data_IF_912442228215
#
_entry.id   IF_912442228215
#
_cell.length_a   1.000
_cell.length_b   1.000
_cell.length_c   1.000
_cell.angle_alpha   90.00
_cell.angle_beta   90.00
_cell.angle_gamma   90.00
#
_symmetry.space_group_name_H-M   'P 1'
#
loop_
_entity.id
_entity.type
_entity.pdbx_description
1 polymer ?
#
# COMPACT_ATOMS: atom_id res chain seq x y z
N UNK A 1 8.09 9.77 17.15
CA UNK A 1 8.37 11.34 16.77
C UNK A 1 8.48 12.84 17.58
N UNK A 2 7.82 12.39 19.24
CA UNK A 2 8.44 13.28 20.37
C UNK A 2 10.02 13.55 20.46
N UNK A 3 10.67 11.77 20.31
CA UNK A 3 12.14 11.62 20.92
C UNK A 3 12.84 12.90 19.30
N UNK A 4 12.31 12.37 18.12
CA UNK A 4 12.70 13.46 17.14
C UNK A 4 13.00 14.90 17.17
N UNK A 5 11.43 15.13 17.21
CA UNK A 5 11.77 16.95 17.62
C UNK A 5 12.32 17.43 18.70
N UNK A 6 12.71 17.05 19.79
CA UNK A 6 13.52 16.85 21.50
C UNK A 6 14.84 16.65 20.93
N UNK A 7 15.44 16.15 19.66
CA UNK A 7 16.91 16.31 19.40
C UNK A 7 16.92 16.99 18.24
N UNK A 8 16.02 17.25 17.31
CA UNK A 8 16.05 17.95 15.78
C UNK A 8 16.23 19.41 16.36
N UNK A 9 15.97 19.75 17.35
CA UNK A 9 16.17 20.99 17.80
C UNK A 9 15.95 22.55 16.90
N UNK A 10 14.87 21.79 16.39
CA UNK A 10 14.45 22.67 14.73
C UNK A 10 13.37 24.09 15.51
N UNK A 11 13.15 25.11 14.59
CA UNK A 11 12.53 25.80 14.99
C UNK A 11 11.32 26.02 14.11
N UNK A 12 9.62 26.37 14.15
CA UNK A 12 8.89 25.86 14.38
C UNK A 12 8.90 25.58 12.33
N UNK A 13 9.85 26.95 11.27
CA UNK A 13 9.49 27.03 10.48
C UNK A 13 10.71 26.63 9.79
N UNK A 14 11.66 25.76 10.30
CA UNK A 14 12.30 24.67 9.93
C UNK A 14 11.82 23.45 9.32
N UNK A 15 12.41 22.52 7.96
CA UNK A 15 11.93 21.16 8.13
C UNK A 15 12.28 20.00 8.84
N UNK A 16 10.64 19.77 9.09
CA UNK A 16 10.85 18.66 9.75
C UNK A 16 11.91 17.58 10.25
N UNK A 17 12.06 17.29 8.92
CA UNK A 17 13.27 16.44 8.46
C UNK A 17 14.33 17.29 7.68
N UNK A 18 15.31 17.73 8.26
CA UNK A 18 16.70 18.72 7.76
C UNK A 18 17.37 16.94 6.74
N UNK A 19 17.95 17.79 5.79
CA UNK A 19 19.25 17.03 5.49
C UNK A 19 20.53 17.91 6.02
N UNK A 20 21.52 17.46 5.47
CA UNK A 20 22.74 18.14 6.25
C UNK A 20 22.92 19.22 5.97
N UNK A 21 22.38 19.72 4.85
CA UNK A 21 22.74 21.11 4.94
C UNK A 21 21.33 22.11 5.32
N UNK A 22 20.45 21.40 6.36
CA UNK A 22 19.54 22.28 7.21
C UNK A 22 17.98 22.42 6.26
N UNK A 23 18.37 21.91 4.97
CA UNK A 23 17.29 21.95 3.79
C UNK A 23 16.29 20.78 3.66
N UNK A 24 15.08 21.03 3.07
CA UNK A 24 14.17 19.86 3.12
C UNK A 24 14.99 18.55 2.43
N UNK A 25 14.60 16.96 2.57
CA UNK A 25 14.98 16.01 2.41
C UNK A 25 14.51 16.12 1.20
N UNK A 26 15.06 15.89 0.15
CA UNK A 26 14.71 15.72 -1.42
C UNK A 26 14.14 13.98 -1.51
N UNK A 27 13.55 13.94 -2.28
CA UNK A 27 12.93 12.70 -2.71
C UNK A 27 13.99 11.74 -3.13
N UNK A 28 15.02 11.80 -3.43
CA UNK A 28 16.03 11.12 -3.78
C UNK A 28 16.79 10.48 -2.39
N UNK A 29 16.73 11.60 -1.80
CA UNK A 29 17.54 10.79 -0.45
C UNK A 29 16.53 10.04 0.60
N UNK A 30 15.36 10.02 0.62
CA UNK A 30 14.60 9.61 1.24
C UNK A 30 14.32 8.09 0.55
N UNK A 31 14.53 8.20 -1.12
CA UNK A 31 14.50 6.73 -1.29
C UNK A 31 15.68 6.28 -1.30
N UNK A 32 16.63 6.78 -1.24
CA UNK A 32 18.28 6.63 -0.65
C UNK A 32 18.16 5.75 0.92
N UNK A 33 17.28 6.05 1.55
CA UNK A 33 17.09 6.14 3.01
C UNK A 33 16.32 4.74 3.24
N UNK A 34 15.37 4.58 2.74
CA UNK A 34 14.52 3.64 2.44
C UNK A 34 15.30 2.15 1.85
N UNK A 35 16.00 2.25 0.68
CA UNK A 35 17.08 1.50 0.10
C UNK A 35 17.69 0.59 1.32
N UNK A 36 18.75 1.79 1.93
CA UNK A 36 19.59 1.45 2.53
C UNK A 36 19.32 0.79 4.10
N UNK A 37 17.72 1.15 4.56
CA UNK A 37 17.31 0.48 5.88
C UNK A 37 17.06 -0.76 4.98
N UNK A 38 15.96 -0.98 4.05
CA UNK A 38 15.48 -2.44 3.30
C UNK A 38 16.49 -3.20 3.27
N UNK A 39 17.85 -2.68 2.78
CA UNK A 39 19.13 -3.70 2.76
C UNK A 39 19.60 -4.66 4.29
N UNK A 40 19.71 -3.55 4.88
CA UNK A 40 19.95 -3.49 6.39
C UNK A 40 18.38 -4.69 7.56
N UNK A 41 17.56 -4.16 6.64
CA UNK A 41 16.26 -5.28 7.36
C UNK A 41 16.67 -6.52 6.80
N UNK A 42 16.94 -6.37 5.59
CA UNK A 42 17.22 -7.92 4.67
C UNK A 42 17.98 -8.77 5.65
N UNK A 43 18.72 -8.40 6.29
CA UNK A 43 19.91 -9.19 7.07
C UNK A 43 19.18 -10.17 8.32
N UNK A 44 18.18 -9.25 8.91
CA UNK A 44 17.28 -9.97 10.06
C UNK A 44 16.05 -10.80 9.43
N UNK A 45 15.98 -10.25 8.15
CA UNK A 45 14.16 -10.76 7.44
C UNK A 45 14.34 -11.18 6.17
N UNK A 46 14.80 -12.51 6.15
CA UNK A 46 15.13 -13.29 4.36
C UNK A 46 14.39 -13.05 3.74
N UNK A 47 12.59 -12.95 4.31
CA UNK A 47 11.78 -12.70 3.32
C UNK A 47 11.93 -11.48 2.66
N UNK A 48 12.56 -10.43 2.65
CA UNK A 48 12.27 -9.58 2.28
C UNK A 48 13.95 -9.05 1.06
N UNK A 49 14.88 -10.46 1.18
CA UNK A 49 15.75 -9.81 0.10
C UNK A 49 15.84 -10.02 -1.32
N UNK A 50 14.55 -11.08 -1.76
CA UNK A 50 13.65 -10.59 -3.22
C UNK A 50 12.67 -9.60 -3.26
N UNK A 51 11.93 -8.87 -2.08
CA UNK A 51 11.29 -7.67 -2.71
C UNK A 51 11.74 -6.62 -3.00
N UNK A 52 11.44 -5.78 -4.25
CA UNK A 52 11.75 -4.48 -4.81
C UNK A 52 10.86 -3.34 -3.29
N UNK A 53 11.90 -3.02 -2.67
CA UNK A 53 10.88 -1.70 -1.62
C UNK A 53 11.85 -0.38 -2.22
N UNK A 54 10.66 0.14 -2.11
CA UNK A 54 10.56 1.40 -2.43
C UNK A 54 9.83 2.62 -2.11
N UNK A 55 9.60 4.14 -1.80
CA UNK A 55 8.77 4.71 -1.33
C UNK A 55 7.23 4.32 -1.88
N UNK A 56 6.94 4.21 -2.85
CA UNK A 56 6.02 4.28 -3.71
C UNK A 56 5.51 2.75 -3.29
N UNK A 57 6.03 2.05 -3.07
CA UNK A 57 5.95 0.38 -2.88
C UNK A 57 4.93 0.41 -1.47
N UNK A 58 5.80 1.25 -0.64
CA UNK A 58 5.39 1.03 1.21
C UNK A 58 3.80 2.09 1.40
N UNK A 59 3.66 3.01 0.06
CA UNK A 59 2.84 3.76 0.34
C UNK A 59 1.54 2.60 -0.05
N UNK A 60 1.85 2.18 -1.20
CA UNK A 60 0.85 1.52 -1.94
C UNK A 60 0.34 -0.04 -0.70
N UNK A 61 1.50 -0.45 0.06
CA UNK A 61 1.23 -1.18 1.31
C UNK A 61 0.30 -1.13 1.80
N UNK A 62 0.90 0.64 2.60
CA UNK A 62 0.27 0.93 3.61
C UNK A 62 -1.44 1.44 2.92
N UNK A 63 -1.63 1.84 2.28
CA UNK A 63 -3.27 2.14 1.40
C UNK A 63 -3.63 0.49 1.55
N UNK A 64 -3.26 -0.42 0.44
CA UNK A 64 -3.65 -1.81 1.04
C UNK A 64 -4.17 -2.23 2.81
N UNK A 65 -3.16 -2.47 3.89
CA UNK A 65 -3.63 -2.27 5.32
C UNK A 65 -5.14 -1.78 5.23
N UNK A 66 -5.10 -0.25 5.33
CA UNK A 66 -5.70 0.35 5.73
C UNK A 66 -7.17 -0.41 5.02
N UNK A 67 -7.47 -0.37 3.52
CA UNK A 67 -8.39 -1.21 2.57
C UNK A 67 -8.57 -2.41 3.88
N UNK A 68 -7.55 -3.58 3.81
CA UNK A 68 -8.21 -4.60 4.54
C UNK A 68 -8.60 -4.67 6.07
N UNK A 69 -8.14 -3.17 6.14
CA UNK A 69 -8.82 -2.98 7.68
C UNK A 69 -10.18 -2.23 7.74
N UNK A 70 -10.82 -2.28 6.41
CA UNK A 70 -12.03 -1.87 6.06
C UNK A 70 -12.72 -0.29 6.13
N UNK A 71 -11.47 0.52 6.05
CA UNK A 71 -10.93 1.89 6.14
C UNK A 71 -11.86 1.94 4.37
N UNK A 72 -12.93 3.22 4.21
CA UNK A 72 -13.60 3.27 2.81
C UNK A 72 -12.73 3.77 1.96
N UNK A 73 -12.51 3.85 0.86
CA UNK A 73 -11.54 3.95 -0.05
C UNK A 73 -11.41 5.27 -0.17
N UNK A 74 -12.67 6.10 -0.29
CA UNK A 74 -12.59 7.77 -0.03
C UNK A 74 -11.84 8.42 0.69
N UNK A 75 -11.61 7.67 1.77
CA UNK A 75 -10.92 8.16 3.16
C UNK A 75 -9.33 8.00 3.40
N UNK A 76 -9.34 6.44 2.48
CA UNK A 76 -7.50 6.27 2.02
C UNK A 76 -7.25 6.90 1.13
N UNK A 77 -8.06 7.48 -0.25
CA UNK A 77 -7.11 8.52 -0.35
C UNK A 77 -6.97 9.74 -0.74
N UNK A 78 -8.22 10.65 0.79
CA UNK A 78 -8.10 11.48 1.35
C UNK A 78 -6.68 11.45 1.49
N UNK A 79 -6.59 10.47 2.44
CA UNK A 79 -5.22 10.53 4.07
C UNK A 79 -3.71 10.34 2.92
N UNK A 80 -4.13 9.87 1.89
CA UNK A 80 -2.35 9.78 1.05
C UNK A 80 -2.70 10.93 0.58
N UNK A 81 -3.08 11.89 -0.34
CA UNK A 81 -3.34 12.61 -0.81
C UNK A 81 -3.33 12.81 -2.32
N UNK A 82 -3.95 12.04 -2.98
CA UNK A 82 -3.95 11.75 -4.44
C UNK A 82 -4.93 13.37 -4.96
N UNK A 83 -4.35 13.96 -5.65
CA UNK A 83 -4.89 14.84 -6.82
C UNK A 83 -5.78 14.06 -7.74
N UNK A 84 -6.01 13.16 -8.21
CA UNK A 84 -6.39 12.38 -9.19
C UNK A 84 -7.03 10.84 -8.83
N UNK A 85 -8.30 10.78 -8.64
CA UNK A 85 -9.10 10.02 -8.63
C UNK A 85 -8.89 8.59 -9.20
N UNK A 86 -8.14 8.42 -10.69
CA UNK A 86 -7.44 7.91 -11.14
C UNK A 86 -6.73 6.57 -10.54
N UNK A 87 -6.04 7.23 -9.68
CA UNK A 87 -5.15 6.29 -8.54
C UNK A 87 -5.64 5.74 -7.54
N UNK A 88 -6.95 6.34 -7.11
CA UNK A 88 -7.43 5.27 -6.23
C UNK A 88 -8.58 4.12 -6.88
N UNK A 89 -8.98 3.96 -8.65
CA UNK A 89 -9.36 3.02 -8.65
C UNK A 89 -8.59 1.85 -8.58
N UNK A 90 -7.20 1.76 -8.81
CA UNK A 90 -6.31 0.65 -8.46
C UNK A 90 -6.65 -0.13 -6.91
N UNK A 91 -6.85 0.41 -5.93
CA UNK A 91 -7.43 -0.38 -5.08
C UNK A 91 -8.99 -0.69 -4.48
N UNK A 92 -10.01 -0.32 -5.77
CA UNK A 92 -10.84 -1.32 -6.11
C UNK A 92 -11.03 -2.58 -6.95
N UNK A 93 -9.63 -1.86 -7.87
CA UNK A 93 -9.65 -3.30 -8.77
C UNK A 93 -8.83 -4.33 -7.65
N UNK A 94 -7.93 -4.04 -6.84
CA UNK A 94 -6.96 -4.81 -6.20
C UNK A 94 -7.56 -5.76 -5.01
N UNK A 95 -8.65 -5.34 -4.22
CA UNK A 95 -9.58 -5.99 -3.16
C UNK A 95 -10.58 -7.57 -4.04
N UNK A 96 -10.29 -8.31 -4.01
CA UNK A 96 -11.62 -9.69 -4.59
C UNK A 96 -12.26 -9.62 -3.40
N UNK A 97 -12.01 -9.45 -1.95
CA UNK A 97 -12.78 -9.78 -0.98
C UNK A 97 -14.41 -8.44 -1.05
N UNK A 98 -13.63 -7.10 -1.68
CA UNK A 98 -14.09 -5.96 -1.57
C UNK A 98 -15.58 -6.38 -2.89
N UNK A 99 -15.09 -7.25 -4.26
CA UNK A 99 -15.69 -7.18 -5.19
C UNK A 99 -16.82 -8.51 -5.05
N UNK A 100 -16.30 -9.44 -4.01
CA UNK A 100 -17.22 -10.38 -3.53
C UNK A 100 -18.34 -9.83 -2.93
N UNK A 101 -18.20 -9.02 -2.28
CA UNK A 101 -19.21 -8.17 -1.64
C UNK A 101 -20.03 -7.16 -2.31
N UNK A 102 -19.65 -6.65 -2.88
CA UNK A 102 -20.46 -5.92 -4.24
C UNK A 102 -21.39 -6.76 -5.08
N UNK A 103 -20.49 -7.81 -5.33
CA UNK A 103 -21.46 -9.18 -6.34
C UNK A 103 -22.08 -9.69 -5.35
N UNK A 104 -22.77 -10.31 -4.25
CA UNK A 104 -23.61 -10.47 -3.54
C UNK A 104 -24.55 -9.83 -3.08
N UNK A 105 -23.96 -8.10 -3.10
CA UNK A 105 -25.13 -7.26 -2.82
C UNK A 105 -26.14 -7.24 -4.39
N UNK A 106 -25.93 -7.94 -5.52
CA UNK A 106 -26.36 -7.48 -6.52
C UNK A 106 -26.81 -8.63 -6.76
N UNK A 107 -26.74 -10.06 -6.51
CA UNK A 107 -26.89 -11.20 -6.44
C UNK A 107 -28.85 -11.55 -6.42
N UNK A 108 -29.44 -12.08 -7.84
CA UNK A 108 -31.38 -11.81 -7.63
C UNK A 108 -31.35 -12.79 -6.27
N UNK A 109 -32.78 -12.61 -6.29
CA UNK A 109 -33.18 -13.12 -5.27
C UNK A 109 -33.46 -14.54 -4.84
N UNK A 110 -33.57 -15.20 -5.55
CA UNK A 110 -34.10 -16.83 -6.03
C UNK A 110 -31.61 -17.21 -6.59
N UNK A 111 -31.18 -16.75 -6.10
CA UNK A 111 -29.70 -17.63 -6.56
C UNK A 111 -29.57 -18.25 -5.44
N UNK A 112 -28.63 -19.11 -4.89
CA UNK A 112 -28.30 -19.69 -4.25
C UNK A 112 -27.00 -19.00 -4.17
N UNK A 113 -26.34 -18.13 -2.85
CA UNK A 113 -25.14 -17.88 -2.87
C UNK A 113 -24.22 -19.16 -2.33
N UNK A 114 -23.31 -19.38 -3.76
CA UNK A 114 -22.41 -19.84 -3.62
C UNK A 114 -21.03 -19.51 -4.31
N UNK A 115 -19.69 -19.65 -3.44
CA UNK A 115 -18.68 -19.65 -4.46
C UNK A 115 -18.23 -20.49 -5.52
N UNK A 116 -18.44 -19.71 -6.28
CA UNK A 116 -17.57 -20.08 -7.44
C UNK A 116 -16.59 -21.07 -7.32
N UNK A 117 -16.86 -22.88 -8.02
CA UNK A 117 -15.46 -23.26 -8.00
C UNK A 117 -15.39 -23.42 -9.48
N UNK A 118 -14.50 -23.28 -10.11
CA UNK A 118 -14.12 -23.88 -11.11
C UNK A 118 -13.60 -25.26 -11.62
N UNK A 119 -13.99 -25.74 -12.42
CA UNK A 119 -14.18 -26.90 -12.63
C UNK A 119 -12.93 -27.09 -13.03
N UNK A 120 -11.98 -28.31 -12.18
CA UNK A 120 -10.26 -28.64 -12.45
C UNK A 120 -9.76 -28.51 -14.05
N UNK A 121 -11.26 -29.11 -14.59
CA UNK A 121 -10.60 -28.66 -16.52
C UNK A 121 -10.12 -27.31 -17.05
N UNK A 122 -11.26 -26.65 -16.22
CA UNK A 122 -11.25 -25.22 -16.34
C UNK A 122 -9.75 -24.30 -16.03
N UNK A 123 -9.69 -25.20 -15.08
CA UNK A 123 -8.36 -24.59 -14.08
C UNK A 123 -6.77 -25.57 -14.86
N UNK A 124 -7.12 -26.55 -15.13
CA UNK A 124 -5.99 -26.70 -16.13
C UNK A 124 -5.68 -26.34 -17.08
N UNK A 125 -7.04 -26.20 -17.73
CA UNK A 125 -6.61 -24.65 -19.60
C UNK A 125 -5.80 -23.91 -18.72
N UNK A 126 -6.29 -22.92 -17.81
CA UNK A 126 -5.74 -21.51 -17.46
C UNK A 126 -4.23 -22.08 -16.89
N UNK A 127 -3.96 -22.99 -16.37
CA UNK A 127 -2.28 -23.10 -15.83
C UNK A 127 -1.48 -23.08 -17.33
N UNK A 128 -2.44 -23.97 -18.13
CA UNK A 128 -1.32 -24.19 -19.23
C UNK A 128 -1.21 -23.15 -20.51
N UNK A 129 -1.80 -21.72 -19.67
CA UNK A 129 -1.58 -20.22 -20.30
C UNK A 129 -0.11 -19.55 -20.06
#
# INVERSE_FOLDING_TARGET
>A
MRTWLAESRGRPADPLFPGPRGMALTRDAVAFFVSKYAAAASERCPSLTNKKISPHVLRHTCAMQLLQAGVDTSVIALWLGHESIETTQIYLHADLALKERALARTAPPDTVPGRYHAPDALLVFLEGL
#
